data_IF_606237692583
#
_entry.id   IF_606237692583
#
_cell.length_a   1.000
_cell.length_b   1.000
_cell.length_c   1.000
_cell.angle_alpha   90.00
_cell.angle_beta   90.00
_cell.angle_gamma   90.00
#
_symmetry.space_group_name_H-M   'P 1'
#
loop_
_entity.id
_entity.type
_entity.pdbx_description
1 polymer ?
#
# COMPACT_ATOMS: atom_id res chain seq x y z
N UNK A 1 -11.81 -36.76 8.10
CA UNK A 1 -11.59 -36.15 7.39
C UNK A 1 -11.83 -34.63 7.74
N UNK A 2 -11.18 -34.08 8.06
CA UNK A 2 -11.56 -32.45 8.37
C UNK A 2 -12.21 -31.68 7.35
N UNK A 3 -12.99 -31.05 7.53
CA UNK A 3 -14.01 -30.28 6.39
C UNK A 3 -13.52 -28.96 6.83
N UNK A 4 -12.39 -28.24 5.94
CA UNK A 4 -12.24 -26.75 5.86
C UNK A 4 -13.12 -25.79 5.49
N UNK A 5 -13.56 -25.31 6.75
CA UNK A 5 -14.55 -24.26 6.95
C UNK A 5 -14.33 -23.21 5.45
N UNK A 6 -15.39 -23.01 4.84
CA UNK A 6 -15.91 -22.18 3.64
C UNK A 6 -15.55 -20.84 3.77
N UNK A 7 -14.13 -20.25 4.13
CA UNK A 7 -13.88 -19.26 4.42
C UNK A 7 -13.71 -18.67 3.52
N UNK A 8 -14.47 -17.60 2.95
CA UNK A 8 -14.30 -17.05 1.60
C UNK A 8 -14.12 -15.62 2.32
N UNK A 9 -13.22 -14.92 1.84
CA UNK A 9 -12.34 -13.61 2.58
C UNK A 9 -12.16 -12.67 1.08
N UNK A 10 -12.98 -11.64 1.12
CA UNK A 10 -12.44 -10.45 0.08
C UNK A 10 -11.27 -10.09 0.34
N UNK A 11 -10.49 -9.88 -0.83
CA UNK A 11 -9.17 -9.28 -1.05
C UNK A 11 -9.16 -7.74 -0.59
N UNK A 12 -10.27 -7.35 -0.34
CA UNK A 12 -10.63 -6.07 0.00
C UNK A 12 -10.03 -5.16 1.50
N UNK A 13 -9.70 -6.99 2.56
CA UNK A 13 -9.14 -6.78 4.02
C UNK A 13 -7.47 -5.78 3.15
N UNK A 14 -7.05 -5.13 2.41
CA UNK A 14 -5.71 -5.43 2.30
C UNK A 14 -5.80 -3.78 1.85
N UNK A 15 -6.59 -3.50 1.22
CA UNK A 15 -7.30 -1.96 0.73
C UNK A 15 -6.58 -1.03 2.05
N UNK A 16 -7.28 -2.11 3.47
CA UNK A 16 -7.37 -1.59 4.87
C UNK A 16 -5.99 -0.90 5.38
N UNK A 17 -4.49 -1.77 5.13
CA UNK A 17 -3.20 -1.93 5.15
C UNK A 17 -2.90 -0.61 3.99
N UNK A 18 -3.54 -0.78 2.98
CA UNK A 18 -3.01 0.44 1.82
C UNK A 18 -3.71 1.64 1.84
N UNK A 19 -4.48 1.57 2.16
CA UNK A 19 -5.54 3.08 2.81
C UNK A 19 -5.23 3.87 3.97
N UNK A 20 -4.43 3.07 5.25
CA UNK A 20 -3.70 3.52 6.25
C UNK A 20 -2.64 4.04 6.31
N UNK A 21 -1.53 3.77 4.99
CA UNK A 21 -0.41 3.59 4.71
C UNK A 21 -0.57 4.71 3.89
N UNK A 22 -1.12 5.13 3.07
CA UNK A 22 -2.04 6.19 2.21
C UNK A 22 -2.14 7.28 2.63
N UNK A 23 -2.70 7.33 3.83
CA UNK A 23 -3.51 8.52 5.10
C UNK A 23 -1.77 8.89 5.56
N UNK A 24 -1.25 8.12 6.31
CA UNK A 24 0.04 8.58 6.54
C UNK A 24 1.19 9.44 5.51
N UNK A 25 1.10 8.91 4.81
CA UNK A 25 1.67 9.13 3.31
C UNK A 25 1.20 10.84 3.29
N UNK A 26 -0.24 10.99 3.08
CA UNK A 26 -0.74 12.29 2.69
C UNK A 26 -0.19 13.41 3.63
N UNK A 27 -0.32 12.41 5.46
CA UNK A 27 -0.39 13.63 6.66
C UNK A 27 0.70 14.26 6.27
N UNK A 28 1.99 13.03 6.35
CA UNK A 28 3.37 13.53 5.61
C UNK A 28 4.19 14.44 4.99
N UNK A 29 3.00 14.34 3.68
CA UNK A 29 3.29 15.20 2.51
C UNK A 29 2.87 16.37 3.14
N UNK A 30 1.58 16.81 3.55
CA UNK A 30 1.11 17.81 4.28
C UNK A 30 2.16 18.59 4.97
N UNK A 31 3.00 17.97 6.01
CA UNK A 31 3.62 18.12 6.72
C UNK A 31 4.71 19.02 5.79
N UNK A 32 5.42 18.23 5.14
CA UNK A 32 6.56 18.76 4.60
C UNK A 32 6.56 19.45 3.90
N UNK A 33 5.31 19.76 2.98
CA UNK A 33 4.39 20.82 2.24
C UNK A 33 4.69 22.31 3.09
N UNK A 34 4.25 22.53 4.06
CA UNK A 34 4.00 23.54 5.09
C UNK A 34 5.32 23.81 5.54
N UNK A 35 6.04 22.63 5.77
CA UNK A 35 7.69 23.28 6.37
C UNK A 35 8.36 23.91 5.48
N UNK A 36 8.23 23.13 4.10
CA UNK A 36 8.86 24.25 2.36
C UNK A 36 8.60 25.34 2.51
N UNK A 37 7.14 25.40 2.79
CA UNK A 37 6.53 27.02 2.68
C UNK A 37 6.52 28.17 3.44
N UNK A 38 7.05 27.51 4.88
CA UNK A 38 7.18 28.27 6.08
C UNK A 38 8.62 28.74 6.48
N UNK A 39 9.35 27.47 6.07
CA UNK A 39 10.64 27.56 6.33
C UNK A 39 12.17 27.40 5.27
N UNK A 40 11.58 26.97 4.47
CA UNK A 40 12.27 26.57 3.41
C UNK A 40 13.35 27.62 2.91
N UNK A 41 13.38 28.56 3.00
CA UNK A 41 13.63 30.10 2.53
C UNK A 41 15.39 29.66 3.21
N UNK A 42 15.44 29.54 4.42
CA UNK A 42 16.98 29.70 5.46
C UNK A 42 17.78 28.53 4.70
N UNK A 43 17.21 27.39 3.68
CA UNK A 43 18.29 26.41 3.72
C UNK A 43 18.17 26.08 1.52
N UNK A 44 18.63 26.74 0.62
CA UNK A 44 18.05 26.53 -0.37
C UNK A 44 18.46 24.52 -0.84
N UNK A 45 19.37 24.02 -0.36
CA UNK A 45 19.88 22.67 -0.59
C UNK A 45 18.41 21.77 0.43
N UNK A 46 18.34 22.02 1.31
CA UNK A 46 17.26 21.02 1.65
C UNK A 46 16.05 21.27 1.02
N UNK A 47 15.81 22.64 0.76
CA UNK A 47 14.27 23.01 0.15
C UNK A 47 14.29 21.99 -1.13
N UNK A 48 15.71 22.14 -2.11
CA UNK A 48 15.60 20.94 -3.34
C UNK A 48 15.63 20.09 -3.47
N UNK A 49 15.92 18.82 -2.04
CA UNK A 49 15.58 17.69 -2.00
C UNK A 49 14.15 17.22 -0.80
N UNK A 50 13.96 18.24 -0.43
CA UNK A 50 12.03 18.40 -0.03
C UNK A 50 11.51 18.13 -1.12
N UNK A 51 11.56 19.14 -1.92
CA UNK A 51 10.50 19.15 -3.32
C UNK A 51 10.94 18.33 -4.39
N UNK A 52 12.10 17.39 -4.41
CA UNK A 52 12.68 16.07 -5.09
C UNK A 52 11.63 15.14 -4.84
N UNK A 53 11.83 15.33 -3.71
CA UNK A 53 11.56 13.70 -2.32
C UNK A 53 9.82 13.57 -2.44
N UNK A 54 9.24 14.98 -2.46
CA UNK A 54 7.51 15.12 -2.37
C UNK A 54 7.04 15.00 -3.33
N UNK A 55 7.97 15.13 -4.73
CA UNK A 55 7.00 15.14 -6.12
C UNK A 55 7.75 13.84 -6.69
N UNK A 56 8.86 13.03 -6.37
CA UNK A 56 8.69 11.67 -6.20
C UNK A 56 8.04 10.48 -5.85
N UNK A 57 7.79 10.88 -4.59
CA UNK A 57 6.69 10.53 -3.72
C UNK A 57 5.14 10.37 -4.45
N UNK A 58 5.09 11.64 -4.77
CA UNK A 58 3.59 11.70 -5.09
C UNK A 58 3.39 11.20 -6.53
N UNK A 59 4.45 11.12 -7.47
CA UNK A 59 4.34 10.28 -8.76
C UNK A 59 4.31 8.84 -7.98
N UNK A 60 4.94 8.29 -7.23
CA UNK A 60 5.05 6.94 -7.14
C UNK A 60 3.68 6.45 -6.35
N UNK A 61 3.41 7.27 -5.46
CA UNK A 61 1.60 7.37 -4.88
C UNK A 61 0.40 7.10 -5.46
N UNK A 62 0.50 8.23 -6.18
CA UNK A 62 -0.50 8.32 -7.58
C UNK A 62 -0.50 7.09 -8.36
N UNK A 63 0.84 6.96 -8.81
CA UNK A 63 1.20 5.87 -9.68
C UNK A 63 0.21 4.26 -9.04
N UNK A 64 0.51 4.29 -7.95
CA UNK A 64 0.05 2.74 -7.26
C UNK A 64 -1.45 3.03 -7.05
N UNK A 65 -1.93 4.12 -6.88
CA UNK A 65 -3.31 4.35 -7.04
C UNK A 65 -3.78 3.63 -8.23
N UNK A 66 -3.51 4.23 -9.39
CA UNK A 66 -3.75 4.09 -10.65
C UNK A 66 -3.31 2.51 -11.06
N UNK A 67 -2.65 1.84 -10.90
CA UNK A 67 -1.75 0.28 -10.85
C UNK A 67 -3.36 -0.62 -10.19
N UNK A 68 -3.13 0.28 -9.14
CA UNK A 68 -4.47 -0.91 -8.68
C UNK A 68 -5.88 -0.78 -8.48
N UNK A 69 -6.23 0.47 -9.37
CA UNK A 69 -7.70 0.92 -9.26
C UNK A 69 -8.29 -0.16 -10.55
N UNK A 70 -7.38 -0.77 -11.21
CA UNK A 70 -8.17 -1.67 -12.56
C UNK A 70 -8.76 -2.93 -11.96
N UNK A 71 -7.92 -3.38 -10.58
CA UNK A 71 -8.32 -4.57 -10.26
C UNK A 71 -9.68 -4.41 -9.38
N UNK A 72 -10.01 -5.58 -9.39
CA UNK A 72 -11.45 -5.88 -8.65
C UNK A 72 -10.98 -6.63 -7.62
N UNK A 73 -11.25 -5.78 -6.36
CA UNK A 73 -10.94 -6.04 -4.99
C UNK A 73 -12.21 -6.60 -3.91
N UNK A 74 -13.39 -7.05 -4.96
CA UNK A 74 -14.29 -7.53 -4.33
C UNK A 74 -14.19 -9.37 -4.46
N UNK A 75 -13.36 -9.94 -5.39
CA UNK A 75 -13.05 -10.64 -5.50
C UNK A 75 -12.25 -11.85 -4.19
N UNK A 76 -13.16 -12.65 -3.62
CA UNK A 76 -12.83 -13.88 -3.18
C UNK A 76 -12.16 -14.28 -2.85
N UNK A 77 -10.92 -14.46 -1.97
CA UNK A 77 -10.08 -16.00 -1.52
C UNK A 77 -10.58 -16.60 -0.72
N UNK A 78 -11.08 -18.21 -1.61
CA UNK A 78 -11.55 -19.11 -0.79
C UNK A 78 -10.15 -20.23 -0.51
N UNK A 79 -10.07 -20.94 0.58
CA UNK A 79 -8.78 -21.41 1.38
C UNK A 79 -8.86 -22.41 0.18
N UNK A 80 -9.93 -23.38 0.23
CA UNK A 80 -9.55 -24.31 -0.92
C UNK A 80 -8.76 -23.93 -2.15
N UNK A 81 -9.02 -22.81 -2.53
CA UNK A 81 -8.44 -22.51 -3.93
C UNK A 81 -6.90 -21.98 -3.62
N UNK A 82 -6.61 -21.76 -2.50
CA UNK A 82 -5.24 -21.71 -1.69
C UNK A 82 -4.55 -22.07 -1.64
N UNK A 83 -5.43 -23.89 -0.90
CA UNK A 83 -4.44 -24.92 -1.15
C UNK A 83 -3.99 -25.70 -2.04
N UNK A 84 -4.58 -25.31 -3.12
CA UNK A 84 -4.17 -25.94 -4.74
C UNK A 84 -2.44 -25.17 -4.90
N UNK A 85 -2.63 -24.31 -4.32
CA UNK A 85 -1.48 -23.62 -4.41
C UNK A 85 -0.74 -23.48 -3.29
N UNK A 86 -0.38 -23.92 -2.66
CA UNK A 86 0.36 -24.37 -1.27
C UNK A 86 1.25 -25.79 -2.02
N UNK A 87 2.56 -24.95 -1.68
CA UNK A 87 3.94 -25.94 -1.96
C UNK A 87 4.53 -26.25 -1.01
N UNK A 88 4.67 -27.60 -0.54
CA UNK A 88 4.83 -28.57 0.63
C UNK A 88 6.64 -28.21 1.06
N UNK A 89 6.61 -27.97 0.01
CA UNK A 89 8.54 -27.94 -0.08
C UNK A 89 9.16 -25.86 0.34
N UNK A 90 7.94 -25.14 0.63
CA UNK A 90 7.76 -23.81 1.27
C UNK A 90 7.50 -23.80 2.39
N UNK A 91 6.18 -24.32 2.97
CA UNK A 91 6.20 -24.27 3.88
C UNK A 91 5.43 -25.64 4.98
N UNK A 92 6.51 -26.88 5.06
CA UNK A 92 6.64 -27.78 5.90
C UNK A 92 5.42 -27.75 6.90
N UNK A 93 4.29 -28.47 6.93
CA UNK A 93 3.56 -28.88 8.40
C UNK A 93 2.52 -27.60 8.59
N UNK A 94 2.04 -26.96 7.87
CA UNK A 94 0.56 -26.89 7.42
C UNK A 94 -0.14 -27.23 6.83
#
# INVERSE_FOLDING_TARGET
MFELPNLSISISIFLIVFGAYMLFYILYSLFNIYHLVKYGIYGFGLYVIVTVFTCGTILLVGGSFFLLAEYDWTTPITLEGASEYYNEDLFPAL
#
